data_IF_798721893785
#
_entry.id   IF_798721893785
#
_cell.length_a   1.000
_cell.length_b   1.000
_cell.length_c   1.000
_cell.angle_alpha   90.00
_cell.angle_beta   90.00
_cell.angle_gamma   90.00
#
_symmetry.space_group_name_H-M   'P 1'
#
loop_
_entity.id
_entity.type
_entity.pdbx_description
1 polymer ?
#
# COMPACT_ATOMS: atom_id res chain seq x y z
N UNK A 1 4.10 -6.67 -1.32
CA UNK A 1 3.17 -7.79 -0.79
C UNK A 1 4.51 -9.02 -0.09
N UNK A 2 5.76 -9.64 -0.74
CA UNK A 2 6.68 -10.34 -0.01
C UNK A 2 6.95 -9.94 1.29
N UNK A 3 7.35 -8.39 1.27
CA UNK A 3 8.02 -7.63 2.41
C UNK A 3 7.18 -7.94 3.66
N UNK A 4 5.45 -7.53 3.71
CA UNK A 4 4.47 -7.31 4.49
C UNK A 4 4.66 -8.86 5.10
N UNK A 5 4.58 -10.02 4.16
CA UNK A 5 4.26 -11.56 4.65
C UNK A 5 5.45 -11.79 5.71
N UNK A 6 6.49 -11.48 5.09
CA UNK A 6 8.03 -11.25 5.98
C UNK A 6 7.72 -10.65 7.29
N UNK A 7 7.59 -9.67 7.25
CA UNK A 7 7.45 -8.61 8.82
C UNK A 7 6.27 -9.15 9.44
N UNK A 8 5.05 -9.81 8.73
CA UNK A 8 3.85 -10.54 9.85
C UNK A 8 4.53 -11.36 10.64
N UNK A 9 5.61 -12.47 9.60
CA UNK A 9 6.29 -13.34 10.66
C UNK A 9 7.03 -13.29 11.51
N UNK A 10 7.35 -11.82 12.01
CA UNK A 10 7.72 -11.49 13.07
C UNK A 10 6.82 -10.78 14.07
N UNK A 11 5.86 -11.15 14.45
CA UNK A 11 4.60 -10.68 15.17
C UNK A 11 3.79 -12.02 15.45
N UNK A 12 3.10 -12.09 16.59
CA UNK A 12 2.07 -13.02 17.26
C UNK A 12 0.85 -12.12 17.07
N UNK A 13 -0.05 -12.38 16.19
CA UNK A 13 -1.13 -11.33 15.99
C UNK A 13 -2.40 -12.47 16.45
N UNK A 14 -3.24 -11.58 16.59
CA UNK A 14 -3.84 -10.41 17.29
C UNK A 14 -2.63 -9.95 18.89
N UNK A 15 -1.88 -9.06 18.68
CA UNK A 15 -0.99 -8.60 20.22
C UNK A 15 -1.79 -8.93 21.41
N UNK A 16 -1.11 -9.24 22.27
CA UNK A 16 -2.02 -9.60 23.88
C UNK A 16 -2.75 -10.90 23.83
N UNK A 17 -3.21 -11.65 22.82
CA UNK A 17 -4.61 -12.55 22.44
C UNK A 17 -3.69 -13.49 22.86
N UNK A 18 -4.83 -15.04 23.40
CA UNK A 18 -4.02 -15.80 23.78
C UNK A 18 -3.22 -16.45 22.52
N UNK A 19 -2.90 -17.74 22.55
CA UNK A 19 -1.69 -18.35 21.39
C UNK A 19 -3.10 -19.28 20.58
N UNK A 20 -4.20 -19.55 20.95
CA UNK A 20 -5.15 -20.25 20.54
C UNK A 20 -5.50 -19.40 19.32
N UNK A 21 -6.08 -18.65 20.19
CA UNK A 21 -6.55 -17.05 19.28
C UNK A 21 -5.52 -16.55 18.24
N UNK A 22 -4.46 -16.72 18.38
CA UNK A 22 -3.27 -16.20 17.50
C UNK A 22 -3.02 -17.31 16.78
N UNK A 23 -3.20 -18.46 16.56
CA UNK A 23 -2.79 -19.53 15.76
C UNK A 23 -4.55 -19.71 15.13
N UNK A 24 -5.26 -19.50 15.41
CA UNK A 24 -6.92 -19.58 14.72
C UNK A 24 -6.84 -18.05 13.68
N UNK A 25 -5.79 -17.23 13.98
CA UNK A 25 -6.89 -16.22 13.11
C UNK A 25 -4.76 -15.96 12.45
N UNK A 26 -4.22 -16.71 12.19
CA UNK A 26 -2.84 -16.50 11.59
C UNK A 26 -3.00 -16.25 9.87
N UNK A 27 -4.00 -17.05 9.63
CA UNK A 27 -4.07 -16.55 7.85
C UNK A 27 -4.78 -15.06 7.44
N UNK A 28 -5.89 -14.69 8.56
CA UNK A 28 -6.35 -13.95 8.05
C UNK A 28 -5.46 -12.32 8.15
N UNK A 29 -4.73 -12.47 9.32
CA UNK A 29 -3.42 -11.33 9.75
C UNK A 29 -2.74 -11.31 8.72
N UNK A 30 -2.16 -13.18 7.65
CA UNK A 30 -1.55 -13.70 6.56
C UNK A 30 -1.87 -12.43 5.08
N UNK A 31 -3.31 -12.48 5.02
CA UNK A 31 -3.86 -12.63 4.13
C UNK A 31 -4.48 -10.78 4.33
N UNK A 32 -4.43 -9.93 5.55
CA UNK A 32 -4.89 -8.61 5.48
C UNK A 32 -3.44 -7.74 4.73
N UNK A 33 -2.11 -8.28 5.76
CA UNK A 33 -0.90 -7.84 5.18
C UNK A 33 -1.02 -8.06 3.74
N UNK A 34 -1.09 -8.87 3.18
CA UNK A 34 -1.01 -9.17 1.40
C UNK A 34 -1.83 -7.90 1.08
N UNK A 35 -2.94 -8.35 1.15
CA UNK A 35 -3.93 -7.10 0.89
C UNK A 35 -3.64 -5.84 0.88
N UNK A 36 -3.60 -5.12 2.04
CA UNK A 36 -2.97 -3.60 2.53
C UNK A 36 -1.69 -3.79 1.72
N UNK A 37 -0.81 -4.62 1.69
CA UNK A 37 0.27 -4.10 0.79
C UNK A 37 0.41 -4.40 -0.93
N UNK A 38 -1.21 -5.08 -1.00
CA UNK A 38 -1.24 -4.74 -2.88
C UNK A 38 -1.89 -3.62 -2.99
N UNK A 39 -2.75 -2.81 -1.94
CA UNK A 39 -3.70 -1.98 -2.43
C UNK A 39 -2.94 -0.49 -2.34
N UNK A 40 -2.04 -0.43 -1.43
CA UNK A 40 -1.39 0.31 -0.91
C UNK A 40 -1.21 1.38 -2.09
N UNK A 41 -1.00 1.27 -3.17
CA UNK A 41 0.07 1.54 -4.65
C UNK A 41 -1.09 1.81 -5.20
N UNK A 42 -2.63 1.45 -5.17
CA UNK A 42 -3.39 1.14 -6.35
C UNK A 42 -4.33 2.73 -6.37
N UNK A 43 -3.90 3.68 -5.76
CA UNK A 43 -4.61 5.00 -5.50
C UNK A 43 -3.72 5.42 -6.47
N UNK A 44 -2.53 5.29 -6.92
CA UNK A 44 -1.76 6.30 -7.53
C UNK A 44 -2.26 5.68 -9.59
N UNK A 45 -2.67 4.64 -9.21
CA UNK A 45 -3.53 4.00 -11.18
C UNK A 45 -4.50 5.21 -11.00
N UNK A 46 -5.45 5.42 -10.45
CA UNK A 46 -6.66 6.88 -9.86
C UNK A 46 -6.08 8.15 -9.72
N UNK A 47 -5.00 8.65 -9.50
CA UNK A 47 -4.80 9.95 -9.41
C UNK A 47 -3.40 10.41 -10.38
N UNK A 48 -1.90 9.47 -10.00
CA UNK A 48 -0.87 9.75 -10.63
C UNK A 48 -0.66 9.71 -12.25
N UNK A 49 -1.69 8.89 -12.81
CA UNK A 49 -1.77 8.28 -14.11
C UNK A 49 -3.15 8.87 -14.64
N UNK A 50 -3.11 9.06 -16.01
CA UNK A 50 -3.68 9.34 -17.36
C UNK A 50 -3.86 8.59 -18.09
N UNK A 51 -5.05 7.81 -18.50
CA UNK A 51 -4.81 6.54 -19.36
C UNK A 51 -6.27 7.11 -20.38
N UNK A 52 -5.62 6.82 -22.11
CA UNK A 52 -6.53 7.22 -22.80
C UNK A 52 -6.50 5.98 -24.00
N UNK A 53 -7.64 5.55 -24.24
CA UNK A 53 -7.72 4.23 -24.82
C UNK A 53 -7.76 4.50 -26.32
N UNK A 54 -7.68 3.78 -26.90
CA UNK A 54 -7.64 3.78 -28.51
C UNK A 54 -8.85 4.88 -29.36
N UNK A 55 -9.92 5.02 -29.31
CA UNK A 55 -10.97 5.48 -29.22
C UNK A 55 -10.86 7.39 -28.74
N UNK A 56 -9.73 7.47 -27.92
CA UNK A 56 -9.99 8.72 -27.08
C UNK A 56 -10.49 9.14 -26.03
N UNK A 57 -11.15 8.15 -25.92
CA UNK A 57 -11.85 7.87 -24.40
C UNK A 57 -10.80 8.02 -23.20
N UNK A 58 -11.13 8.69 -22.09
CA UNK A 58 -10.48 8.83 -21.21
C UNK A 58 -10.80 7.68 -20.22
N UNK A 59 -9.94 6.49 -19.98
CA UNK A 59 -10.30 5.10 -19.10
C UNK A 59 -9.94 5.50 -17.50
N UNK A 60 -10.59 5.64 -16.74
CA UNK A 60 -10.79 5.16 -15.05
C UNK A 60 -10.87 3.61 -14.50
N UNK A 61 -9.73 3.79 -13.41
CA UNK A 61 -9.79 2.45 -12.79
C UNK A 61 -11.02 1.71 -12.01
N UNK A 62 -11.99 2.47 -12.11
CA UNK A 62 -13.80 2.32 -11.86
C UNK A 62 -14.20 1.80 -12.62
N UNK A 63 -13.78 1.66 -14.42
CA UNK A 63 -14.35 0.97 -15.65
C UNK A 63 -13.80 -0.57 -15.27
N UNK A 64 -13.20 -1.05 -14.21
CA UNK A 64 -12.60 -2.51 -14.83
C UNK A 64 -11.40 -2.41 -15.70
N UNK A 65 -11.09 -3.50 -16.06
CA UNK A 65 -9.47 -3.76 -16.69
C UNK A 65 -9.70 -2.94 -18.05
N UNK A 66 -8.12 -2.59 -18.60
CA UNK A 66 -7.86 -2.13 -20.11
C UNK A 66 -8.30 -3.09 -20.59
N UNK A 67 -9.52 -3.76 -21.93
CA UNK A 67 -9.74 -4.35 -22.88
C UNK A 67 -9.39 -4.29 -24.05
N UNK A 68 -8.78 -2.60 -24.39
CA UNK A 68 -8.35 -2.13 -25.64
C UNK A 68 -6.90 -1.52 -25.80
N UNK A 69 -6.37 -1.02 -26.56
CA UNK A 69 -5.13 -0.62 -26.85
C UNK A 69 -5.10 1.09 -26.09
N UNK A 70 -4.08 1.12 -25.55
CA UNK A 70 -4.43 2.55 -24.49
C UNK A 70 -2.88 3.26 -24.47
N UNK A 71 -2.63 4.43 -23.98
CA UNK A 71 -1.47 5.01 -23.78
C UNK A 71 -1.54 5.91 -22.40
N UNK A 72 -0.69 6.36 -21.81
CA UNK A 72 -1.07 6.33 -20.55
C UNK A 72 0.20 7.54 -20.15
N UNK A 73 0.46 8.59 -19.35
CA UNK A 73 1.21 10.06 -19.31
C UNK A 73 1.20 9.85 -17.71
N UNK A 74 1.67 9.84 -17.14
CA UNK A 74 1.92 10.57 -15.43
C UNK A 74 1.82 12.03 -15.23
N UNK A 75 1.06 12.13 -14.15
CA UNK A 75 0.61 13.53 -13.99
C UNK A 75 1.58 14.55 -13.08
N UNK A 76 2.02 15.32 -13.29
CA UNK A 76 2.71 16.35 -12.96
C UNK A 76 2.26 16.62 -11.29
N UNK A 77 3.08 17.25 -10.31
CA UNK A 77 2.44 17.42 -9.12
C UNK A 77 1.54 16.65 -8.49
N UNK A 78 2.20 15.34 -7.91
CA UNK A 78 1.96 14.08 -7.35
C UNK A 78 1.33 14.56 -5.74
N UNK A 79 0.47 14.17 -5.00
CA UNK A 79 -0.01 14.24 -3.72
C UNK A 79 -0.06 13.05 -3.44
N UNK A 80 0.69 13.04 -2.31
CA UNK A 80 1.54 11.12 -1.58
C UNK A 80 -0.18 10.89 -0.94
N UNK A 81 -0.60 11.84 -0.24
CA UNK A 81 -1.69 11.55 0.78
C UNK A 81 -2.74 11.41 -0.37
N UNK A 82 -3.07 12.23 -1.40
CA UNK A 82 -4.23 11.82 -1.89
C UNK A 82 -3.69 10.66 -2.63
N UNK A 83 -3.06 10.09 -2.99
CA UNK A 83 -3.03 8.54 -3.00
C UNK A 83 -3.73 7.56 -2.31
N UNK A 84 -3.36 7.78 -1.37
CA UNK A 84 -3.59 6.85 -0.06
C UNK A 84 -4.82 6.58 0.14
N UNK A 85 -5.28 8.01 -0.18
CA UNK A 85 -6.82 7.81 0.13
C UNK A 85 -7.73 7.38 -1.28
N UNK A 86 -6.63 7.60 -2.36
CA UNK A 86 -7.78 7.17 -3.46
C UNK A 86 -7.58 6.04 -3.79
N UNK A 87 -6.70 4.95 -3.17
CA UNK A 87 -6.97 3.49 -3.41
C UNK A 87 -8.05 2.70 -2.29
N UNK A 88 -8.88 3.59 -2.45
CA UNK A 88 -10.10 3.00 -1.22
C UNK A 88 -10.98 3.53 -3.09
N UNK A 89 -10.98 4.08 -3.60
CA UNK A 89 -11.83 3.91 -5.44
C UNK A 89 -11.97 2.27 -5.75
N UNK A 90 -10.56 2.07 -5.80
CA UNK A 90 -10.57 0.86 -6.62
C UNK A 90 -10.25 -1.01 -6.02
N UNK A 91 -10.44 -0.73 -4.36
CA UNK A 91 -10.03 -2.19 -3.88
C UNK A 91 -11.05 -3.15 -3.90
N UNK A 92 -12.06 -2.72 -4.44
CA UNK A 92 -13.40 -3.35 -4.69
C UNK A 92 -12.96 -4.55 -5.98
N UNK A 93 -12.49 -4.04 -6.95
CA UNK A 93 -12.47 -4.31 -8.55
C UNK A 93 -11.09 -5.45 -8.37
N UNK A 94 -10.10 -4.82 -7.31
CA UNK A 94 -9.11 -6.07 -7.13
C UNK A 94 -9.31 -6.86 -5.87
N UNK A 95 -10.19 -6.72 -4.80
CA UNK A 95 -10.02 -7.85 -4.13
C UNK A 95 -11.49 -8.55 -3.75
N UNK A 96 -11.71 -9.96 -4.02
CA UNK A 96 -12.73 -10.53 -4.22
C UNK A 96 -13.93 -10.05 -2.97
N UNK A 97 -14.99 -10.74 -3.17
CA UNK A 97 -16.10 -10.26 -2.53
C UNK A 97 -16.06 -11.44 -1.19
N UNK A 98 -15.75 -12.16 -1.70
CA UNK A 98 -15.73 -13.64 -0.75
C UNK A 98 -14.32 -13.39 0.17
N UNK A 99 -13.37 -13.02 -0.63
CA UNK A 99 -11.91 -12.50 0.38
C UNK A 99 -12.68 -11.16 1.79
N UNK A 100 -13.33 -10.23 1.50
CA UNK A 100 -14.06 -9.36 2.28
C UNK A 100 -14.88 -10.02 3.36
N UNK A 101 -15.41 -10.85 3.05
CA UNK A 101 -16.76 -11.23 3.50
C UNK A 101 -16.08 -12.20 4.82
N UNK A 102 -15.31 -13.08 4.41
CA UNK A 102 -14.19 -13.49 5.50
C UNK A 102 -13.51 -12.85 6.44
N UNK A 103 -12.93 -11.89 5.76
CA UNK A 103 -11.65 -10.82 6.67
C UNK A 103 -12.74 -10.25 7.56
N UNK A 104 -13.91 -10.04 7.22
CA UNK A 104 -14.85 -9.10 8.01
C UNK A 104 -15.47 -9.88 9.47
N UNK A 105 -15.34 -11.08 9.46
CA UNK A 105 -15.79 -11.85 10.51
C UNK A 105 -14.29 -11.95 11.59
N UNK A 106 -13.74 -10.94 11.52
CA UNK A 106 -12.15 -10.88 12.57
C UNK A 106 -12.51 -9.15 12.82
N UNK A 107 -13.19 -8.51 13.44
CA UNK A 107 -13.49 -7.07 13.92
C UNK A 107 -12.28 -6.29 13.84
N UNK A 108 -11.18 -6.86 14.84
CA UNK A 108 -9.70 -6.16 14.71
C UNK A 108 -8.95 -5.77 13.83
N UNK A 109 -8.33 -6.83 13.47
CA UNK A 109 -8.30 -6.79 11.60
C UNK A 109 -8.77 -6.69 10.97
N UNK A 110 -10.31 -6.22 10.49
CA UNK A 110 -11.01 -5.78 10.19
C UNK A 110 -10.80 -4.19 9.89
N UNK A 111 -10.68 -3.72 11.21
CA UNK A 111 -11.23 -2.25 11.64
C UNK A 111 -10.03 -1.62 11.24
N UNK A 112 -8.47 -2.10 10.90
CA UNK A 112 -7.08 -1.98 10.56
C UNK A 112 -7.47 -2.08 9.33
N UNK A 113 -7.89 -2.75 8.32
CA UNK A 113 -7.43 -3.22 7.40
C UNK A 113 -8.34 -2.08 6.62
N UNK A 114 -9.91 -1.87 6.52
CA UNK A 114 -10.35 -0.74 6.21
C UNK A 114 -9.67 0.85 6.17
N UNK A 115 -8.59 1.26 7.65
CA UNK A 115 -7.96 2.63 7.92
C UNK A 115 -6.86 2.26 6.57
N UNK A 116 -6.09 1.12 6.64
CA UNK A 116 -5.26 0.42 5.28
C UNK A 116 -5.77 0.72 4.27
N UNK A 117 -6.51 0.53 3.79
CA UNK A 117 -7.31 0.61 2.32
C UNK A 117 -7.49 2.14 2.50
N UNK A 118 -8.05 3.18 3.18
CA UNK A 118 -8.34 4.55 3.19
C UNK A 118 -6.93 5.55 3.16
N UNK A 119 -5.31 4.91 3.24
CA UNK A 119 -4.31 5.24 3.39
C UNK A 119 -3.67 5.99 4.53
N UNK A 120 -4.45 5.39 5.94
CA UNK A 120 -4.83 6.25 6.64
C UNK A 120 -4.40 4.81 8.03
N UNK A 121 -2.24 4.59 7.94
CA UNK A 121 -1.59 3.49 8.54
C UNK A 121 -1.73 4.18 10.15
N UNK A 122 -1.71 4.98 10.29
CA UNK A 122 -1.78 5.85 11.35
C UNK A 122 -2.80 5.57 12.51
N UNK A 123 -3.89 5.16 11.68
CA UNK A 123 -5.43 4.55 12.76
C UNK A 123 -5.45 2.83 12.38
N UNK A 124 -4.62 2.35 11.56
CA UNK A 124 -4.55 0.79 11.14
C UNK A 124 -4.05 0.17 11.93
N UNK A 125 -2.70 0.57 13.19
CA UNK A 125 -2.29 0.11 14.12
C UNK A 125 -1.10 -0.84 13.16
N UNK A 126 -0.72 -2.17 14.22
CA UNK A 126 0.02 -3.03 13.66
C UNK A 126 -0.02 -3.25 11.86
N UNK A 127 -1.03 -3.51 11.87
CA UNK A 127 -1.25 -3.61 10.38
C UNK A 127 -0.55 -2.55 9.29
N UNK A 128 -1.38 -1.18 9.85
CA UNK A 128 -0.59 0.06 9.50
C UNK A 128 1.02 0.19 9.27
N UNK A 129 1.96 -0.28 10.69
CA UNK A 129 3.14 -0.68 10.65
C UNK A 129 3.69 -1.67 9.88
N UNK A 130 3.12 -3.03 9.79
CA UNK A 130 3.60 -3.91 8.61
C UNK A 130 3.72 -3.48 7.30
N UNK A 131 2.50 -2.70 6.73
CA UNK A 131 2.52 -2.02 5.11
C UNK A 131 3.24 -1.01 5.52
N UNK A 132 3.23 -0.10 6.18
CA UNK A 132 4.67 0.95 5.80
C UNK A 132 5.84 0.43 6.09
N UNK A 133 6.23 -0.33 6.73
CA UNK A 133 7.72 -1.06 6.60
C UNK A 133 7.96 -1.76 5.51
N UNK A 134 6.63 -2.52 4.98
CA UNK A 134 7.13 -2.98 3.74
C UNK A 134 7.08 -2.17 2.74
N UNK A 135 6.76 -1.33 2.86
CA UNK A 135 6.76 -0.15 1.55
C UNK A 135 8.22 0.22 1.67
N UNK A 136 8.57 0.69 2.77
CA UNK A 136 9.85 1.27 2.76
C UNK A 136 11.51 0.44 2.80
N UNK A 137 10.97 -1.03 2.59
CA UNK A 137 11.78 -2.24 2.19
C UNK A 137 12.06 -2.26 1.11
N UNK A 138 10.82 -2.41 0.03
CA UNK A 138 10.76 -2.32 -0.98
C UNK A 138 11.50 -1.16 -1.91
N UNK A 139 11.16 0.23 -1.41
CA UNK A 139 11.87 1.35 -2.01
C UNK A 139 13.39 0.89 -1.95
N UNK A 140 13.95 0.57 -0.75
CA UNK A 140 15.13 0.44 0.25
C UNK A 140 15.99 -0.45 -1.28
N UNK A 141 14.69 -1.38 -1.53
CA UNK A 141 15.50 -2.50 -2.47
C UNK A 141 16.03 -2.21 -3.88
N UNK A 142 14.84 -1.28 -4.05
CA UNK A 142 14.92 -0.77 -5.64
C UNK A 142 15.96 0.40 -5.64
N UNK A 143 16.24 1.10 -4.44
CA UNK A 143 17.34 2.11 -4.86
C UNK A 143 18.78 1.18 -4.31
N UNK A 144 18.68 -0.04 -4.18
CA UNK A 144 20.14 -0.72 -4.23
C UNK A 144 20.62 -0.76 -2.64
N UNK A 145 19.93 -0.51 -1.79
CA UNK A 145 20.10 -0.48 -0.44
C UNK A 145 19.91 -2.16 0.27
N UNK A 146 20.47 -2.18 1.32
CA UNK A 146 19.94 -3.38 2.22
C UNK A 146 18.92 -3.53 2.98
N UNK A 147 17.28 -4.12 2.07
CA UNK A 147 16.27 -4.08 2.92
C UNK A 147 16.18 -4.42 4.48
N UNK A 148 17.29 -4.71 5.15
CA UNK A 148 17.57 -4.88 6.42
C UNK A 148 17.89 -3.79 7.23
N UNK A 149 18.67 -2.70 6.45
CA UNK A 149 19.39 -1.23 7.11
C UNK A 149 17.91 -0.34 7.17
N UNK A 150 17.44 -0.58 5.90
CA UNK A 150 16.26 0.05 5.90
C UNK A 150 15.10 0.22 6.71
N UNK A 151 14.40 -0.91 7.49
CA UNK A 151 14.26 -1.49 8.18
C UNK A 151 14.14 -0.96 9.78
N UNK A 152 15.15 -0.45 9.94
CA UNK A 152 15.92 -0.09 11.21
C UNK A 152 16.48 0.98 11.06
N UNK A 153 15.99 2.11 9.80
CA UNK A 153 16.70 3.34 9.51
C UNK A 153 15.67 4.35 10.26
N UNK A 154 16.24 5.03 11.18
CA UNK A 154 15.26 6.31 11.75
C UNK A 154 14.18 7.02 10.70
N UNK A 155 13.16 7.04 10.82
CA UNK A 155 11.79 7.87 10.17
C UNK A 155 12.66 9.53 9.43
N UNK A 156 13.36 9.96 10.29
CA UNK A 156 14.05 11.00 10.03
C UNK A 156 15.81 10.62 9.49
N UNK A 157 16.10 9.96 8.82
CA UNK A 157 17.33 9.87 8.26
C UNK A 157 17.56 11.09 7.15
N UNK A 158 18.79 11.73 7.37
CA UNK A 158 19.96 12.79 6.87
C UNK A 158 19.81 12.43 5.04
N UNK A 159 19.75 11.01 5.24
CA UNK A 159 20.34 10.33 3.55
C UNK A 159 18.41 10.75 2.90
N UNK A 160 17.29 10.65 3.74
CA UNK A 160 16.33 10.89 2.93
C UNK A 160 15.91 12.22 2.97
N UNK A 161 16.02 12.99 3.95
CA UNK A 161 16.23 14.18 3.75
C UNK A 161 17.14 15.12 2.46
N UNK A 162 18.31 14.31 2.43
CA UNK A 162 19.18 14.49 0.86
C UNK A 162 18.15 14.28 -0.14
N UNK A 163 18.26 13.18 -0.26
CA UNK A 163 17.15 12.70 -1.69
C UNK A 163 15.66 13.29 -2.03
N UNK A 164 15.29 13.81 -0.76
CA UNK A 164 13.92 14.44 -0.79
C UNK A 164 14.29 16.07 -1.35
N UNK A 165 15.48 16.62 -0.70
CA UNK A 165 16.04 18.11 -0.94
C UNK A 165 16.38 17.83 -2.54
N UNK A 166 17.35 16.93 -3.06
CA UNK A 166 17.63 16.70 -4.24
C UNK A 166 16.58 16.73 -5.31
N UNK A 167 15.38 15.68 -5.13
CA UNK A 167 14.43 15.90 -5.87
C UNK A 167 13.61 17.41 -6.18
N UNK A 168 13.27 17.89 -4.73
CA UNK A 168 12.87 19.20 -5.01
C UNK A 168 13.81 20.38 -6.09
N UNK A 169 14.97 20.11 -5.74
CA UNK A 169 16.25 20.93 -6.61
C UNK A 169 15.75 20.88 -8.08
N UNK A 170 15.70 19.42 -8.22
CA UNK A 170 15.72 19.36 -9.88
C UNK A 170 14.03 19.68 -10.42
N UNK A 171 12.96 19.53 -9.63
CA UNK A 171 11.98 19.88 -9.69
C UNK A 171 11.51 21.43 -10.29
N UNK A 172 12.44 22.46 -9.88
CA UNK A 172 12.30 23.83 -9.58
C UNK A 172 13.07 24.28 -10.70
N UNK A 173 14.61 23.27 -11.37
CA UNK A 173 14.76 23.87 -12.48
C UNK A 173 14.55 23.57 -13.51
N UNK A 174 13.88 22.69 -13.58
CA UNK A 174 13.34 22.03 -15.18
C UNK A 174 11.92 21.98 -15.01
#
# INVERSE_FOLDING_TARGET
VAYALKIRQMYLLPIGAPPESQAAQSEAWSAASAYGALVHDLGKIAVDVKVELADGTTWHPWHGPLDQPYRFKYVKGRDYRLHGAASSLIYANVIPAKALDWLSGFPELWTQLVFAFAGQYEHADILGEIVSQADQASVAQELGGNPGRAMSAPKQSIQRQLAEGLRVLISEKF
#
